data_IF_084522520462
#
_entry.id   IF_084522520462
#
_cell.length_a   1.000
_cell.length_b   1.000
_cell.length_c   1.000
_cell.angle_alpha   90.00
_cell.angle_beta   90.00
_cell.angle_gamma   90.00
#
_symmetry.space_group_name_H-M   'P 1'
#
loop_
_entity.id
_entity.type
_entity.pdbx_description
1 polymer ?
#
# COMPACT_ATOMS: atom_id res chain seq x y z
N UNK A 1 21.65 4.04 -6.75
CA UNK A 1 20.31 3.95 -5.46
C UNK A 1 19.98 4.85 -5.82
N UNK A 2 20.10 6.51 -5.95
CA UNK A 2 19.16 7.17 -6.40
C UNK A 2 17.92 7.32 -7.03
N UNK A 3 18.72 6.94 -8.58
CA UNK A 3 18.09 7.03 -10.27
C UNK A 3 16.94 5.85 -9.81
N UNK A 4 17.23 4.56 -8.89
CA UNK A 4 16.24 3.51 -9.45
C UNK A 4 15.01 3.66 -8.24
N UNK A 5 15.43 4.74 -7.42
CA UNK A 5 13.93 5.26 -6.32
C UNK A 5 13.73 6.07 -7.13
N UNK A 6 14.23 7.03 -8.14
CA UNK A 6 13.28 8.35 -8.74
C UNK A 6 12.55 8.26 -9.96
N UNK A 7 13.77 6.73 -10.57
CA UNK A 7 12.67 6.34 -12.09
C UNK A 7 12.48 5.27 -11.86
N UNK A 8 12.82 3.87 -11.54
CA UNK A 8 11.85 2.88 -11.65
C UNK A 8 10.66 2.64 -10.41
N UNK A 9 11.21 2.88 -9.67
CA UNK A 9 10.13 2.70 -7.81
C UNK A 9 9.04 3.52 -8.55
N UNK A 10 9.10 4.65 -9.09
CA UNK A 10 8.44 5.47 -8.90
C UNK A 10 7.08 5.22 -10.24
N UNK A 11 7.97 4.51 -11.32
CA UNK A 11 7.01 4.31 -12.47
C UNK A 11 6.40 3.33 -12.11
N UNK A 12 7.01 2.12 -11.48
CA UNK A 12 6.32 0.86 -10.84
C UNK A 12 5.09 0.96 -9.50
N UNK A 13 4.93 2.41 -8.75
CA UNK A 13 4.41 2.77 -8.07
C UNK A 13 3.27 3.55 -8.44
N UNK A 14 3.24 4.21 -9.50
CA UNK A 14 2.57 5.45 -10.24
C UNK A 14 0.81 5.28 -9.92
N UNK A 15 0.56 4.00 -10.09
CA UNK A 15 -1.05 3.33 -10.38
C UNK A 15 -1.21 2.97 -9.12
N UNK A 16 -0.59 2.76 -8.07
CA UNK A 16 -0.85 2.08 -6.89
C UNK A 16 -1.56 2.18 -5.50
N UNK A 17 -2.12 3.56 -6.02
CA UNK A 17 -2.93 3.81 -5.16
C UNK A 17 -4.46 3.41 -5.26
N UNK A 18 -4.70 2.94 -6.30
CA UNK A 18 -5.84 2.20 -6.52
C UNK A 18 -6.19 0.38 -6.21
N UNK A 19 -4.61 -0.09 -6.43
CA UNK A 19 -4.10 -1.45 -6.50
C UNK A 19 -4.96 -2.09 -5.42
N UNK A 20 -5.57 -3.57 -5.68
CA UNK A 20 -6.18 -4.21 -4.44
C UNK A 20 -4.65 -5.27 -4.39
N UNK A 21 -4.46 -4.74 -3.64
CA UNK A 21 -3.13 -5.72 -2.52
C UNK A 21 -3.70 -6.86 -2.03
N UNK A 22 -3.53 -7.88 -2.20
CA UNK A 22 -3.11 -8.92 -2.14
C UNK A 22 -2.05 -9.97 -2.22
N UNK A 23 -1.86 -10.85 -1.33
CA UNK A 23 -0.98 -11.54 -1.12
C UNK A 23 0.37 -11.79 -2.18
N UNK A 24 -0.74 -12.52 -3.46
CA UNK A 24 0.19 -12.40 -4.58
C UNK A 24 0.37 -11.24 -5.48
N UNK A 25 -0.37 -10.35 -5.33
CA UNK A 25 0.21 -8.68 -5.70
C UNK A 25 1.57 -8.12 -4.99
N UNK A 26 1.28 -8.53 -3.66
CA UNK A 26 2.84 -8.28 -3.12
C UNK A 26 4.00 -9.15 -2.45
N UNK A 27 3.63 -10.27 -2.62
CA UNK A 27 5.02 -10.68 -3.58
C UNK A 27 5.64 -10.64 -4.78
N UNK A 28 5.02 -10.38 -5.88
CA UNK A 28 4.99 -9.98 -7.10
C UNK A 28 6.17 -8.58 -6.87
N UNK A 29 5.46 -7.69 -6.39
CA UNK A 29 5.93 -6.34 -5.81
C UNK A 29 7.07 -6.41 -5.50
N UNK A 30 7.36 -7.12 -3.85
CA UNK A 30 8.54 -7.09 -3.47
C UNK A 30 9.26 -8.36 -4.22
N UNK A 31 8.93 -8.98 -5.14
CA UNK A 31 10.24 -9.96 -5.81
C UNK A 31 11.02 -9.18 -6.76
N UNK A 32 10.21 -8.24 -7.65
CA UNK A 32 10.85 -7.20 -8.66
C UNK A 32 11.45 -6.42 -8.15
N UNK A 33 11.15 -5.63 -7.02
CA UNK A 33 12.38 -4.87 -5.59
C UNK A 33 13.29 -5.54 -5.24
N UNK A 34 13.51 -6.42 -4.88
CA UNK A 34 14.42 -7.54 -4.54
C UNK A 34 15.21 -8.00 -5.46
N UNK A 35 14.88 -7.95 -6.76
CA UNK A 35 15.67 -8.58 -7.85
C UNK A 35 16.27 -7.52 -8.61
N UNK A 36 15.57 -6.29 -8.44
CA UNK A 36 16.47 -5.40 -9.03
C UNK A 36 17.38 -4.69 -7.75
N UNK A 37 17.38 -4.62 -6.78
CA UNK A 37 18.38 -4.42 -5.86
C UNK A 37 19.57 -5.32 -6.06
N UNK A 38 19.70 -6.42 -5.64
CA UNK A 38 20.39 -8.13 -6.13
C UNK A 38 21.17 -7.64 -7.31
N UNK A 39 20.73 -7.27 -8.15
CA UNK A 39 20.96 -6.78 -9.74
C UNK A 39 21.94 -5.72 -9.23
N UNK A 40 21.49 -4.05 -8.86
CA UNK A 40 22.23 -3.71 -8.21
C UNK A 40 23.30 -3.55 -8.04
N UNK A 41 23.30 -4.08 -6.71
CA UNK A 41 24.22 -4.48 -5.70
C UNK A 41 25.15 -5.86 -6.03
N UNK A 42 25.04 -6.32 -7.38
CA UNK A 42 25.50 -7.48 -7.77
C UNK A 42 25.55 -8.86 -6.99
N UNK A 43 24.66 -8.44 -5.79
CA UNK A 43 24.77 -10.01 -5.04
C UNK A 43 24.37 -11.48 -5.85
N UNK A 44 25.30 -12.17 -6.11
CA UNK A 44 25.00 -13.74 -6.71
C UNK A 44 24.52 -14.01 -5.62
N UNK A 45 23.76 -15.68 -6.33
CA UNK A 45 23.02 -16.45 -4.97
C UNK A 45 24.00 -17.66 -4.23
N UNK A 46 25.32 -16.98 -4.50
CA UNK A 46 26.21 -17.91 -3.79
C UNK A 46 26.71 -16.94 -2.71
N UNK A 47 26.78 -16.02 -2.80
CA UNK A 47 26.77 -15.02 -1.41
C UNK A 47 25.65 -15.00 -0.37
N UNK A 48 24.87 -15.98 -0.52
CA UNK A 48 24.14 -16.25 0.87
C UNK A 48 23.24 -15.45 1.61
N UNK A 49 23.40 -13.87 0.88
CA UNK A 49 22.72 -12.61 1.49
C UNK A 49 21.29 -12.70 2.09
N UNK A 50 21.06 -12.59 3.05
CA UNK A 50 19.43 -12.48 3.59
C UNK A 50 18.91 -11.61 3.34
N UNK A 51 17.60 -11.70 2.58
CA UNK A 51 17.00 -10.26 1.71
C UNK A 51 16.82 -9.01 2.77
N UNK A 52 16.76 -8.98 4.05
CA UNK A 52 16.81 -8.19 4.69
C UNK A 52 18.10 -7.36 5.20
N UNK A 53 19.43 -7.90 5.09
CA UNK A 53 20.48 -7.56 4.62
C UNK A 53 20.39 -6.31 3.58
N UNK A 54 19.91 -7.40 2.38
CA UNK A 54 19.97 -6.22 1.06
C UNK A 54 18.93 -5.02 1.14
N UNK A 55 17.90 -4.92 1.92
CA UNK A 55 17.07 -3.67 2.23
C UNK A 55 18.19 -3.20 2.67
N UNK A 56 18.52 -3.57 3.74
CA UNK A 56 19.26 -2.75 5.05
C UNK A 56 20.40 -2.04 4.32
N UNK A 57 21.56 -2.89 3.77
CA UNK A 57 22.50 -2.31 2.40
C UNK A 57 21.98 -0.69 2.00
N UNK A 58 21.02 -1.11 1.33
CA UNK A 58 20.48 -0.22 0.24
C UNK A 58 19.65 0.99 1.00
N UNK A 59 19.62 1.09 2.57
CA UNK A 59 18.33 2.25 3.21
C UNK A 59 16.87 2.19 2.58
N UNK A 60 16.30 0.70 2.30
CA UNK A 60 15.05 0.40 1.53
C UNK A 60 14.62 0.16 2.36
N UNK A 61 13.44 0.33 2.37
CA UNK A 61 12.21 -0.79 2.75
C UNK A 61 11.56 -1.83 1.74
N UNK A 62 10.47 -2.62 1.99
CA UNK A 62 9.94 -3.58 1.24
C UNK A 62 8.96 -2.70 0.29
N UNK A 63 8.54 -3.38 -1.01
CA UNK A 63 7.76 -2.08 -1.69
C UNK A 63 6.56 -2.09 -1.39
N UNK A 64 5.95 -2.77 -1.33
CA UNK A 64 4.82 -3.47 -0.14
C UNK A 64 4.30 -1.89 0.56
N UNK A 65 5.20 -1.91 1.43
CA UNK A 65 5.27 -0.61 2.68
C UNK A 65 4.74 0.92 2.28
N UNK A 66 5.79 1.11 0.87
CA UNK A 66 5.49 2.58 0.47
C UNK A 66 3.83 2.10 -0.57
N UNK A 67 3.95 1.38 -1.20
CA UNK A 67 2.62 1.22 -1.58
C UNK A 67 0.99 1.76 -0.90
N UNK A 68 1.17 0.40 0.20
CA UNK A 68 0.49 1.18 1.70
C UNK A 68 0.22 2.19 1.80
N UNK A 69 1.54 3.05 2.55
CA UNK A 69 1.39 4.26 2.63
C UNK A 69 0.65 5.24 1.72
N UNK A 70 1.22 5.00 0.35
CA UNK A 70 0.42 5.81 -0.50
C UNK A 70 -0.98 5.48 -0.65
N UNK A 71 -1.41 4.68 -0.36
CA UNK A 71 -2.51 4.09 -0.31
C UNK A 71 -3.54 4.96 0.78
N UNK A 72 -2.93 4.56 2.16
CA UNK A 72 -3.26 5.46 3.17
C UNK A 72 -3.12 6.80 2.63
N UNK A 73 -2.19 7.82 2.69
CA UNK A 73 -2.41 8.98 2.04
C UNK A 73 -3.68 9.42 1.03
N UNK A 74 -3.69 8.45 0.34
CA UNK A 74 -4.95 9.22 -0.61
C UNK A 74 -5.90 8.90 -0.10
N UNK A 75 -6.80 7.81 1.07
CA UNK A 75 -7.39 7.41 1.92
C UNK A 75 -7.76 8.41 3.02
N UNK A 76 -6.50 9.04 3.55
CA UNK A 76 -7.05 10.39 4.21
C UNK A 76 -7.61 11.46 3.53
N UNK A 77 -7.01 11.70 2.15
CA UNK A 77 -8.25 12.73 1.36
C UNK A 77 -9.30 12.26 0.83
N UNK A 78 -9.60 11.27 0.87
CA UNK A 78 -11.03 10.64 0.68
C UNK A 78 -12.11 11.18 1.86
N UNK A 79 -11.17 10.46 2.81
CA UNK A 79 -12.17 10.93 4.76
C UNK A 79 -12.02 12.19 4.83
N UNK A 80 -11.53 13.07 4.34
CA UNK A 80 -11.84 14.16 4.87
C UNK A 80 -12.52 14.95 3.78
N UNK A 81 -13.45 14.37 2.39
CA UNK A 81 -14.09 14.85 1.86
C UNK A 81 -15.78 15.20 2.36
N UNK A 82 -16.35 15.94 2.52
CA UNK A 82 -17.76 15.93 2.73
C UNK A 82 -18.58 14.70 1.88
N UNK A 83 -19.36 14.50 3.11
CA UNK A 83 -20.28 13.20 2.66
C UNK A 83 -21.43 13.08 1.29
N UNK A 84 -21.03 14.24 0.83
CA UNK A 84 -22.23 14.18 -0.54
C UNK A 84 -21.26 13.85 -1.39
N UNK A 85 -20.11 14.02 -1.18
CA UNK A 85 -18.79 13.73 -2.29
C UNK A 85 -18.51 12.41 -2.76
N UNK A 86 -19.42 11.91 -4.17
CA UNK A 86 -19.20 10.73 -4.87
C UNK A 86 -17.57 9.45 -4.19
N UNK A 87 -16.39 10.07 -4.34
CA UNK A 87 -15.60 9.04 -3.63
C UNK A 87 -15.60 8.64 -2.25
N UNK A 88 -16.50 10.13 -0.94
CA UNK A 88 -16.46 9.59 0.28
C UNK A 88 -17.96 8.48 0.37
N UNK A 89 -18.79 9.04 -0.77
CA UNK A 89 -19.99 8.10 -0.51
C UNK A 89 -19.45 6.66 -0.88
N UNK A 90 -19.03 6.33 -2.01
CA UNK A 90 -18.24 5.10 -2.21
C UNK A 90 -17.14 4.26 -1.28
N UNK A 91 -16.40 5.17 -0.66
CA UNK A 91 -15.86 4.34 0.84
C UNK A 91 -16.18 3.54 1.58
N UNK A 92 -17.84 4.11 1.70
CA UNK A 92 -18.58 4.11 2.83
C UNK A 92 -19.66 2.70 1.98
N UNK A 93 -20.04 3.07 0.82
CA UNK A 93 -20.70 2.04 0.17
C UNK A 93 -20.85 0.52 0.43
N UNK A 94 -21.68 0.00 0.97
CA UNK A 94 -21.90 -1.06 0.52
C UNK A 94 -22.90 -1.74 -0.17
N UNK A 95 -22.79 -2.60 -1.07
CA UNK A 95 -23.48 -3.06 -2.38
C UNK A 95 -24.43 -4.59 -1.35
N UNK A 96 -25.77 -3.61 -1.52
CA UNK A 96 -27.06 -4.56 -1.23
C UNK A 96 -27.26 -5.87 -2.08
N UNK A 97 -26.90 -6.73 -1.01
CA UNK A 97 -27.26 -8.04 -1.08
C UNK A 97 -27.50 -8.36 -2.30
N UNK A 98 -27.07 -8.23 -3.78
CA UNK A 98 -27.19 -8.79 -4.89
C UNK A 98 -26.86 -10.53 -4.83
N UNK A 99 -27.29 -11.57 -5.11
CA UNK A 99 -26.34 -13.03 -5.32
C UNK A 99 -25.26 -12.48 -5.80
N UNK A 100 -24.23 -12.79 -4.79
CA UNK A 100 -22.78 -12.78 -4.90
C UNK A 100 -22.44 -13.92 -6.13
N UNK A 101 -21.68 -13.69 -6.92
CA UNK A 101 -20.85 -15.05 -7.27
C UNK A 101 -20.03 -16.10 -6.52
N UNK A 102 -20.79 -17.06 -6.71
CA UNK A 102 -20.22 -18.36 -6.00
C UNK A 102 -18.50 -18.39 -6.02
N UNK A 103 -17.96 -18.38 -4.65
CA UNK A 103 -16.47 -18.49 -4.81
C UNK A 103 -16.06 -16.93 -4.20
N UNK A 104 -14.58 -16.66 -3.38
CA UNK A 104 -14.17 -15.93 -2.92
C UNK A 104 -14.19 -14.47 -3.51
N UNK A 105 -15.32 -13.35 -2.86
CA UNK A 105 -15.14 -11.94 -3.18
C UNK A 105 -14.09 -11.72 -3.76
N UNK A 106 -13.69 -10.87 -4.81
CA UNK A 106 -12.31 -10.33 -5.18
C UNK A 106 -12.07 -9.06 -4.33
N UNK A 107 -11.19 -8.41 -3.97
CA UNK A 107 -11.10 -7.62 -2.78
C UNK A 107 -11.46 -6.06 -3.20
N UNK A 108 -12.06 -5.42 -2.61
CA UNK A 108 -12.87 -4.04 -3.04
C UNK A 108 -12.18 -3.01 -2.77
N UNK A 109 -11.74 -1.72 -2.96
CA UNK A 109 -11.06 -0.76 -2.31
C UNK A 109 -11.26 -0.66 -0.99
N UNK A 110 -12.35 -0.75 -0.64
CA UNK A 110 -12.90 -0.35 0.56
C UNK A 110 -12.08 -1.54 1.82
N UNK A 111 -11.95 -2.86 1.42
CA UNK A 111 -11.87 -3.96 1.70
C UNK A 111 -9.53 -3.56 2.24
N UNK A 112 -9.46 -3.45 0.49
CA UNK A 112 -8.14 -3.30 0.64
C UNK A 112 -7.65 -2.07 1.27
N UNK A 113 -8.56 -0.99 1.58
CA UNK A 113 -8.25 0.19 2.73
C UNK A 113 -8.50 -0.41 3.84
N UNK A 114 -9.21 -1.37 4.80
CA UNK A 114 -9.73 -1.83 5.87
C UNK A 114 -8.32 -2.64 6.26
N UNK A 115 -8.10 -3.51 5.24
CA UNK A 115 -6.73 -4.34 5.72
C UNK A 115 -5.18 -3.75 5.96
N UNK A 116 -5.31 -2.37 4.93
CA UNK A 116 -4.46 -1.54 5.45
C UNK A 116 -4.13 -0.97 6.91
N UNK A 117 -5.67 -0.24 7.58
CA UNK A 117 -5.75 0.02 8.79
C UNK A 117 -5.71 -0.85 9.59
N UNK A 118 -6.17 -2.43 9.11
CA UNK A 118 -5.75 -3.57 10.38
C UNK A 118 -4.17 -4.04 10.38
N UNK A 119 -3.48 -3.75 9.43
CA UNK A 119 -2.44 -3.44 9.51
C UNK A 119 -1.13 -2.94 10.63
N UNK A 120 -2.03 -1.31 10.61
CA UNK A 120 -1.44 -0.28 11.65
C UNK A 120 -1.99 -0.32 12.90
N UNK A 121 -2.95 -1.88 12.94
CA UNK A 121 -3.68 -1.26 14.50
C UNK A 121 -4.45 -0.66 14.74
N UNK A 122 -5.18 0.19 13.59
CA UNK A 122 -6.22 1.24 13.70
C UNK A 122 -7.53 0.85 12.72
N UNK A 123 -8.71 1.07 14.03
CA UNK A 123 -10.16 1.14 13.81
C UNK A 123 -10.65 2.03 12.52
N UNK A 124 -11.24 1.66 11.95
CA UNK A 124 -12.18 2.86 10.87
C UNK A 124 -12.33 3.87 11.44
N UNK A 125 -13.65 4.11 12.52
CA UNK A 125 -13.84 5.32 13.36
C UNK A 125 -12.31 6.13 13.63
N UNK A 126 -11.50 5.59 14.12
CA UNK A 126 -10.44 6.46 14.55
C UNK A 126 -9.48 6.68 13.89
N UNK A 127 -9.14 6.37 12.45
CA UNK A 127 -8.80 6.70 11.39
C UNK A 127 -9.63 8.08 11.10
N UNK A 128 -11.03 8.19 10.68
CA UNK A 128 -11.53 9.25 10.35
C UNK A 128 -11.46 10.33 11.48
N UNK A 129 -10.94 10.21 12.61
CA UNK A 129 -10.95 11.26 13.70
C UNK A 129 -9.37 11.97 13.37
N UNK A 130 -8.75 10.79 12.73
CA UNK A 130 -7.04 10.93 12.64
C UNK A 130 -6.84 11.79 11.51
N UNK A 131 -7.62 11.56 10.14
CA UNK A 131 -7.34 12.18 9.29
C UNK A 131 -7.68 13.20 8.82
N UNK A 132 -8.48 13.96 9.56
CA UNK A 132 -9.16 15.92 9.83
C UNK A 132 -7.71 16.45 10.17
N UNK A 133 -6.66 15.41 11.52
CA UNK A 133 -5.82 15.99 11.79
C UNK A 133 -4.44 15.99 10.72
N UNK A 134 -4.22 16.89 9.64
CA UNK A 134 -3.16 16.76 8.39
C UNK A 134 -1.83 15.94 9.28
N UNK A 135 -1.26 16.66 10.39
CA UNK A 135 -0.11 16.40 11.21
C UNK A 135 -0.23 14.89 11.67
N UNK A 136 -1.08 14.90 12.60
CA UNK A 136 -1.27 13.24 13.04
C UNK A 136 -0.99 12.20 11.96
N UNK A 137 -1.76 12.52 11.43
CA UNK A 137 -2.16 11.85 9.96
C UNK A 137 -0.78 11.54 9.10
N UNK A 138 -0.31 12.23 9.21
CA UNK A 138 1.00 12.30 8.49
C UNK A 138 2.12 11.35 8.80
N UNK A 139 2.34 11.83 10.11
CA UNK A 139 3.10 10.88 11.69
C UNK A 139 2.90 9.57 11.32
N UNK A 140 1.65 9.34 11.29
CA UNK A 140 1.24 8.00 11.06
C UNK A 140 1.53 7.28 10.13
N UNK A 141 1.47 7.82 8.94
CA UNK A 141 2.12 6.96 7.69
C UNK A 141 2.84 7.54 7.17
N UNK A 142 3.64 8.28 7.83
CA UNK A 142 5.06 8.42 8.12
C UNK A 142 6.20 6.81 8.32
#
# INVERSE_FOLDING_TARGET
MRLYLSIVILAAVYASKTWKMCARVIKKVDGLHRSCLRRIMRIRYVDRVFNQEVLRRCDTTRMHVAITQRRLRFASHILRMPQHRIPRSAMSWTPSVSKRPTGRPGNTLRQAFTNDLKLMDISKEKSEALAHDRQQWREFVA
#
